data_IF_286146235272
#
_entry.id   IF_286146235272
#
_cell.length_a   1.000
_cell.length_b   1.000
_cell.length_c   1.000
_cell.angle_alpha   90.00
_cell.angle_beta   90.00
_cell.angle_gamma   90.00
#
_symmetry.space_group_name_H-M   'P 1'
#
loop_
_entity.id
_entity.type
_entity.pdbx_description
1 polymer ?
#
# COMPACT_ATOMS: atom_id res chain seq x y z
N UNK A 1 22.10 0.10 7.74
CA UNK A 1 21.30 0.19 6.26
C UNK A 1 19.97 0.93 6.35
N UNK A 2 19.77 2.23 5.53
CA UNK A 2 18.72 3.24 5.48
C UNK A 2 17.55 2.34 5.10
N UNK A 3 18.41 1.45 3.81
CA UNK A 3 16.77 1.28 3.20
C UNK A 3 16.19 -0.17 4.02
N UNK A 4 16.51 -1.05 4.99
CA UNK A 4 16.39 -1.91 5.84
C UNK A 4 15.17 -1.22 6.49
N UNK A 5 14.94 -0.19 7.47
CA UNK A 5 13.91 1.22 7.58
C UNK A 5 12.77 0.74 6.80
N UNK A 6 13.30 0.93 5.77
CA UNK A 6 11.71 1.23 4.78
C UNK A 6 11.31 -0.18 4.55
N UNK A 7 12.00 -1.10 4.35
CA UNK A 7 11.71 -2.41 4.01
C UNK A 7 11.28 -3.16 4.92
N UNK A 8 10.66 -2.77 6.59
CA UNK A 8 10.36 -2.99 7.65
C UNK A 8 8.83 -2.09 7.45
N UNK A 9 8.96 -0.73 7.12
CA UNK A 9 8.12 -0.14 7.10
C UNK A 9 7.45 -0.45 6.04
N UNK A 10 7.57 -0.71 4.87
CA UNK A 10 7.09 -1.39 3.71
C UNK A 10 6.28 -2.74 3.83
N UNK A 11 6.68 -3.78 4.83
CA UNK A 11 5.77 -4.91 4.63
C UNK A 11 4.86 -4.66 6.08
N UNK A 12 5.30 -3.90 6.82
CA UNK A 12 3.74 -3.27 8.06
C UNK A 12 2.90 -3.14 7.52
N UNK A 13 3.19 -2.10 6.45
CA UNK A 13 2.32 -1.17 5.23
C UNK A 13 1.25 -2.52 4.58
N UNK A 14 2.13 -3.42 4.08
CA UNK A 14 1.76 -4.54 3.26
C UNK A 14 0.57 -5.42 4.21
N UNK A 15 0.74 -5.79 5.58
CA UNK A 15 0.54 -6.66 6.09
C UNK A 15 -1.04 -5.65 6.70
N UNK A 16 -0.69 -4.67 6.99
CA UNK A 16 -2.11 -3.65 7.59
C UNK A 16 -3.03 -3.67 6.22
N UNK A 17 -2.45 -3.74 5.40
CA UNK A 17 -3.60 -3.46 3.70
C UNK A 17 -4.56 -5.05 3.97
N UNK A 18 -3.27 -6.24 3.77
CA UNK A 18 -3.78 -7.32 3.99
C UNK A 18 -4.89 -7.86 5.27
N UNK A 19 -4.69 -6.99 6.33
CA UNK A 19 -5.49 -7.35 6.92
C UNK A 19 -7.18 -6.53 6.54
N UNK A 20 -6.45 -5.66 5.95
CA UNK A 20 -8.32 -4.81 5.40
C UNK A 20 -9.15 -5.70 4.71
N UNK A 21 -7.94 -5.98 3.55
CA UNK A 21 -8.88 -6.69 2.92
C UNK A 21 -9.76 -8.14 3.56
N UNK A 22 -8.89 -8.81 4.34
CA UNK A 22 -9.72 -9.93 5.42
C UNK A 22 -10.81 -10.09 6.01
N UNK A 23 -10.57 -8.59 6.56
CA UNK A 23 -11.81 -7.97 7.64
C UNK A 23 -13.17 -7.50 6.56
N UNK A 24 -12.81 -6.62 5.07
CA UNK A 24 -13.72 -6.87 4.84
C UNK A 24 -14.75 -8.18 3.92
N UNK A 25 -13.72 -9.09 3.35
CA UNK A 25 -13.88 -10.44 2.93
C UNK A 25 -15.00 -11.19 4.27
N UNK A 26 -14.43 -11.26 5.02
CA UNK A 26 -15.15 -11.22 6.54
C UNK A 26 -16.68 -11.23 6.75
N UNK A 27 -16.44 -9.73 6.66
CA UNK A 27 -18.24 -8.59 6.63
C UNK A 27 -18.79 -8.98 5.21
N UNK A 28 -18.50 -9.07 4.36
CA UNK A 28 -19.55 -9.38 3.83
C UNK A 28 -19.68 -11.03 2.59
N UNK A 29 -18.91 -12.15 3.76
CA UNK A 29 -18.63 -13.35 3.41
C UNK A 29 -18.69 -13.97 1.93
N UNK A 30 -17.83 -12.68 1.48
CA UNK A 30 -17.05 -13.49 0.02
C UNK A 30 -15.71 -13.95 -0.18
N UNK A 31 -16.01 -15.10 -0.10
CA UNK A 31 -14.93 -16.30 -0.30
C UNK A 31 -13.49 -15.64 -1.54
N UNK A 32 -13.75 -15.76 -2.86
CA UNK A 32 -13.74 -15.09 -3.97
C UNK A 32 -14.08 -13.83 -4.74
N UNK A 33 -13.02 -13.30 -5.26
CA UNK A 33 -13.65 -12.07 -6.08
C UNK A 33 -13.73 -10.77 -5.49
N UNK A 34 -14.83 -9.97 -5.42
CA UNK A 34 -15.17 -8.69 -4.82
C UNK A 34 -16.62 -8.47 -4.69
N UNK A 35 -17.41 -9.97 -4.97
CA UNK A 35 -18.81 -10.13 -4.80
C UNK A 35 -19.58 -8.89 -5.12
N UNK A 36 -19.44 -8.21 -5.94
CA UNK A 36 -20.00 -7.02 -6.09
C UNK A 36 -20.09 -5.65 -5.28
N UNK A 37 -18.76 -5.69 -3.95
CA UNK A 37 -18.92 -4.89 -3.35
C UNK A 37 -17.31 -3.79 -3.73
N UNK A 38 -18.41 -2.68 -4.15
CA UNK A 38 -16.92 -1.80 -4.05
C UNK A 38 -16.05 -1.43 -3.20
N UNK A 39 -16.76 -1.59 -2.04
CA UNK A 39 -15.53 -1.51 -0.54
C UNK A 39 -14.60 -2.47 -0.92
N UNK A 40 -14.85 -3.92 -1.14
CA UNK A 40 -14.13 -4.85 -1.32
C UNK A 40 -13.00 -5.13 -2.60
N UNK A 41 -13.46 -4.32 -3.54
CA UNK A 41 -13.21 -4.29 -4.76
C UNK A 41 -11.56 -3.34 -4.33
N UNK A 42 -12.09 -2.28 -3.78
CA UNK A 42 -11.32 -1.03 -3.51
C UNK A 42 -10.54 -1.82 -3.09
N UNK A 43 -10.37 -2.07 -1.61
CA UNK A 43 -9.29 -2.59 -0.80
C UNK A 43 -8.50 -3.27 -1.60
N UNK A 44 -9.13 -4.62 -2.05
CA UNK A 44 -8.56 -5.50 -3.15
C UNK A 44 -7.28 -5.07 -3.84
N UNK A 45 -7.90 -3.78 -4.96
CA UNK A 45 -6.88 -2.82 -5.29
C UNK A 45 -5.92 -2.27 -5.02
N UNK A 46 -5.95 -1.85 -3.48
CA UNK A 46 -5.33 -0.89 -2.66
C UNK A 46 -3.86 -1.96 -2.60
N UNK A 47 -4.90 -3.40 -2.05
CA UNK A 47 -3.28 -4.28 -1.53
C UNK A 47 -2.26 -5.10 -2.62
N UNK A 48 -3.21 -5.11 -3.92
CA UNK A 48 -2.47 -5.48 -4.88
C UNK A 48 -1.57 -4.42 -5.53
N UNK A 49 -1.92 -3.16 -5.30
CA UNK A 49 -1.23 -2.16 -5.77
C UNK A 49 0.27 -2.19 -4.90
N UNK A 50 -0.03 -2.02 -3.44
CA UNK A 50 1.27 -2.23 -2.57
C UNK A 50 1.86 -3.25 -3.01
N UNK A 51 1.78 -4.41 -3.05
CA UNK A 51 2.30 -5.42 -3.30
C UNK A 51 2.86 -5.58 -4.54
N UNK A 52 3.02 -5.27 -5.48
CA UNK A 52 3.14 -4.24 -6.92
C UNK A 52 4.30 -3.86 -6.88
N UNK A 53 4.26 -2.61 -6.32
CA UNK A 53 4.88 -1.55 -6.28
C UNK A 53 6.16 -1.45 -4.99
N UNK A 54 5.80 -1.51 -3.88
CA UNK A 54 6.42 -1.17 -2.43
C UNK A 54 7.87 -2.61 -2.83
N UNK A 55 7.66 -3.85 -2.87
CA UNK A 55 8.90 -4.85 -3.13
C UNK A 55 9.77 -4.38 -4.13
N UNK A 56 9.23 -3.78 -5.88
CA UNK A 56 10.23 -3.69 -6.66
C UNK A 56 10.62 -1.84 -6.13
N UNK A 57 10.41 -1.28 -5.57
CA UNK A 57 10.70 0.22 -5.16
C UNK A 57 11.80 -0.33 -4.09
N UNK A 58 11.55 -1.32 -3.04
CA UNK A 58 12.53 -1.01 -2.05
C UNK A 58 13.74 -1.82 -2.56
N UNK A 59 13.71 -2.71 -3.56
CA UNK A 59 15.29 -2.96 -4.55
C UNK A 59 15.75 -2.58 -4.97
N UNK A 60 14.52 -1.55 -5.89
CA UNK A 60 15.65 -0.02 -6.30
C UNK A 60 16.11 0.81 -5.17
N UNK A 61 15.53 1.08 -4.10
CA UNK A 61 16.00 1.72 -3.20
C UNK A 61 17.26 1.00 -2.17
N UNK A 62 17.58 -0.24 -2.35
CA UNK A 62 18.73 -1.01 -1.88
C UNK A 62 19.56 -0.46 -2.72
N UNK A 63 19.29 -1.22 -3.79
CA UNK A 63 20.40 -0.83 -5.04
C UNK A 63 20.94 0.66 -5.19
N UNK A 64 20.17 1.56 -4.91
CA UNK A 64 20.75 3.10 -4.38
C UNK A 64 21.57 2.82 -2.97
N UNK A 65 21.59 2.78 -2.31
CA UNK A 65 22.32 2.88 -1.18
C UNK A 65 23.58 1.66 -1.41
N UNK A 66 23.41 0.42 -1.84
CA UNK A 66 24.42 0.06 -2.31
C UNK A 66 25.72 0.98 -3.12
N UNK A 67 24.75 1.70 -4.09
CA UNK A 67 25.84 2.11 -5.07
C UNK A 67 26.51 3.98 -4.36
N UNK A 68 26.54 3.42 -2.81
CA UNK A 68 27.10 4.77 -2.49
C UNK A 68 26.02 5.89 -2.75
N UNK A 69 24.97 5.77 -2.75
CA UNK A 69 23.96 7.47 -2.81
C UNK A 69 24.24 7.64 -1.37
N UNK A 70 23.81 9.23 -1.22
CA UNK A 70 23.96 9.96 -0.09
C UNK A 70 22.85 9.42 0.44
N UNK A 71 22.87 9.35 2.32
CA UNK A 71 21.92 8.48 2.83
C UNK A 71 20.71 9.27 3.12
N UNK A 72 20.86 11.18 2.68
CA UNK A 72 19.73 11.83 2.70
C UNK A 72 18.59 11.45 1.53
N UNK A 73 19.35 11.03 0.18
CA UNK A 73 18.44 11.03 -1.11
C UNK A 73 17.76 9.58 -0.76
N UNK A 74 18.15 8.69 -0.16
CA UNK A 74 17.68 7.18 0.31
C UNK A 74 16.33 7.41 1.02
N UNK A 75 16.75 8.46 2.39
CA UNK A 75 15.59 9.01 3.04
C UNK A 75 14.78 9.43 2.48
N UNK A 76 14.64 10.49 1.88
CA UNK A 76 13.59 11.38 0.44
C UNK A 76 13.21 10.56 -0.26
N UNK A 77 13.83 9.34 -0.70
CA UNK A 77 13.31 8.58 -1.62
C UNK A 77 11.74 7.21 -0.71
N UNK A 78 12.89 6.90 0.30
CA UNK A 78 11.97 6.00 1.02
C UNK A 78 10.78 6.72 1.40
N UNK A 79 11.08 8.21 1.98
CA UNK A 79 9.63 8.54 2.61
C UNK A 79 8.88 9.01 1.82
N UNK A 80 9.20 9.21 0.43
CA UNK A 80 7.76 9.65 -0.93
C UNK A 80 7.43 8.53 -1.38
N UNK A 81 8.16 7.06 -1.29
CA UNK A 81 7.44 5.97 -1.61
C UNK A 81 6.18 5.77 -0.49
N UNK A 82 6.51 5.59 0.71
CA UNK A 82 5.56 5.28 1.95
C UNK A 82 4.39 6.49 1.85
N UNK A 83 5.29 7.75 2.10
CA UNK A 83 3.80 8.68 2.02
C UNK A 83 3.06 8.76 0.60
N UNK A 84 3.57 8.51 -0.45
CA UNK A 84 2.35 8.27 -1.53
C UNK A 84 1.82 7.17 -1.68
N UNK A 85 1.75 5.65 -0.72
CA UNK A 85 1.05 4.71 -0.74
C UNK A 85 -0.06 4.94 0.47
N UNK A 86 0.42 6.12 1.49
CA UNK A 86 -0.66 6.21 2.56
C UNK A 86 -1.37 7.04 1.47
N UNK A 87 -1.12 8.14 0.71
CA UNK A 87 -2.15 9.11 0.13
C UNK A 87 -2.93 8.28 -0.93
N UNK A 88 -2.46 7.42 -1.35
CA UNK A 88 -3.00 6.72 -2.32
C UNK A 88 -4.52 5.79 -1.45
N UNK A 89 -3.94 5.16 -0.43
CA UNK A 89 -5.08 4.99 0.58
C UNK A 89 -6.57 5.67 0.87
N UNK A 90 -5.74 7.08 1.43
CA UNK A 90 -6.27 8.15 2.17
C UNK A 90 -7.54 8.29 1.13
N UNK A 91 -6.99 8.67 -0.34
CA UNK A 91 -7.76 9.37 -1.57
C UNK A 91 -8.91 7.99 -1.40
N UNK A 92 -8.30 6.98 -1.87
CA UNK A 92 -9.32 5.78 -1.82
C UNK A 92 -10.95 6.09 -1.10
N UNK A 93 -10.23 5.89 0.43
CA UNK A 93 -11.63 5.94 1.44
C UNK A 93 -12.90 7.26 1.40
N UNK A 94 -11.84 8.42 0.31
CA UNK A 94 -12.70 9.94 0.01
C UNK A 94 -13.53 9.33 -0.72
N UNK A 95 -12.93 8.75 -1.91
CA UNK A 95 -13.96 8.33 -3.16
C UNK A 95 -14.98 6.94 -2.99
N UNK A 96 -14.88 6.25 -1.88
CA UNK A 96 -15.89 5.62 -1.38
C UNK A 96 -17.06 6.19 -0.61
N UNK A 97 -16.71 7.35 0.25
CA UNK A 97 -17.20 7.82 1.08
C UNK A 97 -18.37 8.93 0.03
N UNK A 98 -18.00 9.04 -0.91
CA UNK A 98 -18.95 10.18 -2.56
C UNK A 98 -19.72 8.91 -2.65
N UNK A 99 -19.48 7.83 -3.15
CA UNK A 99 -20.28 6.75 -4.05
C UNK A 99 -21.65 6.63 -3.10
N UNK A 100 -21.26 6.67 -1.89
CA UNK A 100 -22.36 6.29 -0.37
C UNK A 100 -23.43 7.54 -0.82
N UNK A 101 -22.86 8.20 -0.56
CA UNK A 101 -24.07 9.68 -0.87
C UNK A 101 -24.60 9.91 -1.68
N UNK A 102 -24.36 9.09 -3.02
CA UNK A 102 -25.04 9.20 -4.84
C UNK A 102 -25.72 8.36 -4.83
N UNK A 103 -26.05 6.86 -4.25
CA UNK A 103 -26.74 5.69 -4.59
C UNK A 103 -27.91 6.11 -3.26
#
# INVERSE_FOLDING_TARGET
>A
MVSALYAVLGALLLMKFSFNVVRLRMQYRVAYGDGGFSELQSAIRIHGNAVEYIPVALVLLLFMEMNGAETWMVHICGIILIAGRLMHYYGFHHRLFRWRRRG
#
